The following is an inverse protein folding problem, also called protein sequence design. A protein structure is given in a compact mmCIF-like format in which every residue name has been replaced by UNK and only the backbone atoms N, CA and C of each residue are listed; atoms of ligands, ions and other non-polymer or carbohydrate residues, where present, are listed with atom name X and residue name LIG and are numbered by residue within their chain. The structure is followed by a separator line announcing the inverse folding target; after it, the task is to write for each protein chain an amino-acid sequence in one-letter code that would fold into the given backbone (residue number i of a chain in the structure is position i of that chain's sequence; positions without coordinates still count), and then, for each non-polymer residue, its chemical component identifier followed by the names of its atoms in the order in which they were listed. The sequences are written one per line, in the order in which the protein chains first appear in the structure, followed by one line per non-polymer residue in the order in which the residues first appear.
data_IF_268262665820
#
_entry.id   IF_268262665820
#
_cell.length_a   1.000
_cell.length_b   1.000
_cell.length_c   1.000
_cell.angle_alpha   90.00
_cell.angle_beta   90.00
_cell.angle_gamma   90.00
#
_symmetry.space_group_name_H-M   'P 1'
#
loop_
_entity.id
_entity.type
_entity.pdbx_description
1 polymer ?
#
# COMPACT_ATOMS: atom_id res chain seq x y z
N UNK A 1 20.25 -6.77 -10.11
CA UNK A 1 19.92 -5.88 -11.60
C UNK A 1 19.36 -5.17 -11.68
N UNK A 2 19.03 -4.36 -12.64
CA UNK A 2 18.00 -3.28 -13.14
C UNK A 2 16.41 -3.19 -13.38
N UNK A 3 15.62 -2.86 -12.36
CA UNK A 3 14.44 -3.28 -12.22
C UNK A 3 13.72 -2.95 -13.44
N UNK A 4 12.84 -3.59 -14.34
CA UNK A 4 12.34 -3.77 -15.44
C UNK A 4 11.10 -2.16 -15.61
N UNK A 5 10.64 -1.55 -16.92
CA UNK A 5 10.00 -0.70 -17.06
C UNK A 5 8.19 -1.42 -16.60
N UNK A 6 8.00 -2.79 -16.44
CA UNK A 6 6.61 -3.09 -15.82
C UNK A 6 6.78 -2.92 -14.53
N UNK A 7 7.83 -3.67 -13.99
CA UNK A 7 8.02 -3.64 -12.08
C UNK A 7 8.29 -2.10 -11.77
N UNK A 8 9.05 -1.51 -12.40
CA UNK A 8 8.28 0.09 -12.14
C UNK A 8 7.45 0.71 -12.24
N UNK A 9 6.47 0.70 -13.17
CA UNK A 9 4.93 0.53 -13.62
C UNK A 9 4.31 0.34 -12.58
N UNK A 10 4.48 -0.97 -11.99
CA UNK A 10 4.18 -1.96 -10.79
C UNK A 10 3.90 -1.79 -9.48
N UNK A 11 5.09 -1.02 -9.35
CA UNK A 11 5.40 -0.20 -8.08
C UNK A 11 4.99 1.39 -8.11
N UNK A 12 4.57 1.90 -8.90
CA UNK A 12 4.05 3.56 -8.96
C UNK A 12 2.66 3.23 -8.73
N UNK A 13 1.81 2.13 -9.43
CA UNK A 13 0.66 1.85 -9.70
C UNK A 13 0.68 1.39 -7.37
N UNK A 14 1.53 0.42 -6.81
CA UNK A 14 1.14 0.58 -5.35
C UNK A 14 1.20 0.95 -4.78
N UNK A 15 2.22 2.04 -5.14
CA UNK A 15 2.49 3.38 -4.55
C UNK A 15 1.20 4.59 -4.55
N UNK A 16 0.49 4.36 -5.79
CA UNK A 16 -0.61 5.38 -5.74
C UNK A 16 -1.86 4.86 -5.10
N UNK A 17 -1.90 3.41 -5.37
CA UNK A 17 -3.34 2.64 -3.77
C UNK A 17 -2.57 2.76 -2.36
N UNK A 18 -1.48 2.73 -2.18
CA UNK A 18 -0.79 2.94 -1.12
C UNK A 18 -0.89 4.14 -0.39
N UNK A 19 -1.03 5.45 -1.00
CA UNK A 19 -1.18 6.75 -0.78
C UNK A 19 -2.88 6.94 -0.37
N UNK A 20 -3.93 6.18 -1.39
CA UNK A 20 -5.07 6.11 -0.98
C UNK A 20 -5.56 5.33 0.40
N UNK A 21 -4.92 4.41 0.41
CA UNK A 21 -5.08 3.22 1.56
C UNK A 21 -4.47 4.12 2.74
N UNK A 22 -3.53 4.93 2.79
CA UNK A 22 -3.42 6.04 3.94
C UNK A 22 -3.96 6.97 4.48
N UNK A 23 -4.71 7.72 3.35
CA UNK A 23 -5.60 8.55 3.51
C UNK A 23 -7.16 8.43 4.18
N UNK A 24 -7.42 7.12 3.38
CA UNK A 24 -8.60 6.00 4.15
C UNK A 24 -8.23 5.87 5.52
N UNK A 25 -7.30 5.42 5.95
CA UNK A 25 -7.03 5.28 7.07
C UNK A 25 -6.95 6.43 8.19
N UNK A 26 -6.24 7.64 7.49
CA UNK A 26 -6.67 9.20 8.17
C UNK A 26 -7.75 9.43 8.26
N UNK A 27 -8.50 9.19 7.35
CA UNK A 27 -10.11 9.48 7.82
C UNK A 27 -11.12 8.92 8.78
N UNK A 28 -10.18 6.94 8.57
CA UNK A 28 -11.27 6.23 9.52
C UNK A 28 -10.49 6.87 10.86
N UNK A 29 -9.33 6.75 11.33
CA UNK A 29 -8.69 7.24 12.50
C UNK A 29 -9.01 8.26 13.13
N UNK A 30 -9.44 9.51 12.41
CA UNK A 30 -9.98 10.84 12.51
C UNK A 30 -11.93 10.23 13.23
N UNK A 31 -12.33 10.21 12.47
CA UNK A 31 -13.79 9.67 12.68
C UNK A 31 -14.12 8.92 13.49
N UNK A 32 -13.32 7.74 13.97
CA UNK A 32 -13.31 7.26 15.24
C UNK A 32 -15.10 6.30 15.33
N UNK A 33 -15.08 5.97 13.69
CA UNK A 33 -16.03 5.53 13.36
C UNK A 33 -15.95 3.91 13.71
N UNK A 34 -15.00 3.26 13.19
CA UNK A 34 -14.96 1.96 13.44
C UNK A 34 -13.68 1.22 13.41
N UNK A 35 -13.03 0.48 14.53
CA UNK A 35 -11.44 0.29 14.38
C UNK A 35 -11.31 -1.14 13.60
N UNK A 36 -12.34 -1.76 13.08
CA UNK A 36 -12.54 -3.04 12.49
C UNK A 36 -11.80 -2.74 10.91
N UNK A 37 -12.07 -1.34 10.83
CA UNK A 37 -12.18 -1.08 9.02
C UNK A 37 -10.30 0.10 9.15
N UNK A 38 -10.11 0.22 10.13
CA UNK A 38 -8.78 0.73 10.44
C UNK A 38 -7.63 -0.47 10.39
N UNK A 39 -8.07 -1.52 10.92
CA UNK A 39 -7.19 -2.65 11.16
C UNK A 39 -7.00 -3.46 9.65
N UNK A 40 -8.36 -3.34 8.64
CA UNK A 40 -8.41 -3.84 7.62
C UNK A 40 -7.52 -2.88 6.50
N UNK A 41 -7.65 -2.00 6.65
CA UNK A 41 -6.63 -0.72 5.63
C UNK A 41 -5.39 -1.20 6.25
N UNK A 42 -4.77 -0.87 7.84
CA UNK A 42 -3.56 -1.53 8.08
C UNK A 42 -2.89 -3.05 7.30
N UNK A 43 -3.85 -3.88 7.11
CA UNK A 43 -3.69 -4.63 6.52
C UNK A 43 -3.77 -5.10 5.07
N UNK A 44 -4.25 -4.23 4.51
CA UNK A 44 -4.14 -3.79 3.17
C UNK A 44 -2.77 -2.91 2.91
N UNK A 45 -2.35 -2.44 3.71
CA UNK A 45 -1.35 -1.35 3.64
C UNK A 45 -0.17 -2.19 3.57
N UNK A 46 0.20 -3.08 4.65
CA UNK A 46 0.68 -3.74 5.19
C UNK A 46 1.54 -5.32 3.80
N UNK A 47 0.45 -5.61 3.41
CA UNK A 47 0.40 -6.36 2.15
C UNK A 47 0.67 -5.69 1.03
N UNK A 48 -0.21 -4.93 0.37
CA UNK A 48 0.90 -3.96 -0.79
C UNK A 48 1.81 -3.37 -0.29
N UNK A 49 2.71 -3.21 0.42
CA UNK A 49 4.05 -2.54 0.69
C UNK A 49 5.16 -3.85 0.78
N UNK A 50 4.39 -5.18 1.27
CA UNK A 50 5.05 -6.66 0.98
C UNK A 50 5.57 -6.74 -0.57
N UNK A 51 4.18 -6.73 -1.34
CA UNK A 51 4.22 -6.33 -2.37
C UNK A 51 5.57 -5.54 -3.51
N UNK A 52 5.23 -5.07 -2.99
CA UNK A 52 6.16 -3.64 -3.61
C UNK A 52 7.81 -3.96 -2.76
N UNK A 53 7.65 -4.45 -1.81
CA UNK A 53 8.96 -5.22 -1.60
C UNK A 53 9.59 -6.29 -2.35
N UNK A 54 9.07 -7.03 -2.53
CA UNK A 54 9.14 -8.15 -3.09
C UNK A 54 9.40 -7.78 -4.42
N UNK A 55 8.42 -7.34 -5.37
CA UNK A 55 8.68 -6.32 -6.65
C UNK A 55 10.27 -5.76 -6.58
N UNK A 56 10.67 -5.28 -5.78
CA UNK A 56 11.83 -4.35 -5.41
C UNK A 56 13.14 -5.25 -5.29
N UNK A 57 12.75 -6.20 -4.44
CA UNK A 57 14.09 -7.46 -4.20
C UNK A 57 14.05 -8.21 -5.25
N UNK A 58 13.52 -8.50 -6.21
CA UNK A 58 13.39 -9.02 -7.64
C UNK A 58 14.21 -8.44 -8.73
N UNK A 59 14.83 -7.37 -8.30
CA UNK A 59 15.62 -6.52 -9.19
C UNK A 59 17.00 -6.93 -9.17
#
# INVERSE_FOLDING_TARGET
MALNKKQKKQIEVLKQKLNKLRQQLAGAKQQMDDPSDVTRIEDEIARAEAQRKQIADQA
#
